data_IF_938028989001
#
_entry.id   IF_938028989001
#
_cell.length_a   1.000
_cell.length_b   1.000
_cell.length_c   1.000
_cell.angle_alpha   90.00
_cell.angle_beta   90.00
_cell.angle_gamma   90.00
#
_symmetry.space_group_name_H-M   'P 1'
#
loop_
_entity.id
_entity.type
_entity.pdbx_description
1 polymer ?
#
# COMPACT_ATOMS: atom_id res chain seq x y z
N UNK A 1 -0.95 -7.19 34.88
CA UNK A 1 0.74 -6.63 34.48
C UNK A 1 0.15 -6.46 32.78
N UNK A 2 -0.62 -5.65 32.57
CA UNK A 2 -0.21 -4.52 32.20
C UNK A 2 0.67 -4.13 30.93
N UNK A 3 -0.12 -4.02 29.51
CA UNK A 3 0.20 -3.00 28.80
C UNK A 3 -1.10 -2.32 28.36
N UNK A 4 -1.46 -1.04 28.69
CA UNK A 4 -2.41 -0.04 27.82
C UNK A 4 -1.19 -0.06 26.70
N UNK A 5 -2.02 -0.56 25.54
CA UNK A 5 -1.72 0.67 24.56
C UNK A 5 -1.89 2.10 24.41
N UNK A 6 -0.74 2.77 24.58
CA UNK A 6 -1.22 4.37 24.29
C UNK A 6 -1.41 4.55 22.81
N UNK A 7 -2.92 4.08 22.67
CA UNK A 7 -3.11 4.86 21.26
C UNK A 7 -3.03 6.62 21.26
N UNK A 8 -1.65 6.83 20.66
CA UNK A 8 -1.28 8.46 20.28
C UNK A 8 -2.88 8.60 19.43
N UNK A 9 -3.30 9.48 20.46
CA UNK A 9 -4.39 10.16 19.26
C UNK A 9 -3.55 11.59 18.98
N UNK A 10 -3.28 11.23 17.88
CA UNK A 10 -2.56 12.30 16.96
C UNK A 10 -3.82 12.82 16.28
N UNK A 11 -4.23 14.15 16.43
CA UNK A 11 -5.25 14.25 15.71
C UNK A 11 -4.77 14.74 14.11
N UNK A 12 -5.33 14.07 13.47
CA UNK A 12 -5.21 13.46 12.23
C UNK A 12 -6.00 14.68 11.55
N UNK A 13 -5.44 15.51 10.90
CA UNK A 13 -6.05 16.53 9.90
C UNK A 13 -7.27 15.75 8.93
N UNK A 14 -8.18 16.21 8.72
CA UNK A 14 -9.18 15.26 7.92
C UNK A 14 -9.40 16.30 6.65
N UNK A 15 -8.98 16.18 5.25
CA UNK A 15 -9.04 16.67 4.29
C UNK A 15 -10.54 16.00 3.61
N UNK A 16 -11.57 17.06 2.88
CA UNK A 16 -12.42 17.10 2.06
C UNK A 16 -11.95 16.65 0.47
N UNK A 17 -12.75 15.71 0.11
CA UNK A 17 -12.16 15.51 -1.73
C UNK A 17 -11.72 16.67 -2.47
N UNK A 18 -12.40 17.29 -2.15
CA UNK A 18 -11.99 18.56 -3.15
C UNK A 18 -10.77 19.35 -2.55
N UNK A 19 -10.74 19.59 -1.73
CA UNK A 19 -9.35 20.24 -0.82
C UNK A 19 -8.11 18.82 -1.33
N UNK A 20 -8.07 17.07 -1.01
CA UNK A 20 -7.11 17.08 -2.03
C UNK A 20 -6.59 16.54 -3.10
N UNK A 21 -8.19 16.37 -4.05
CA UNK A 21 -8.13 16.90 -5.49
C UNK A 21 -7.27 17.89 -5.68
N UNK A 22 -7.36 19.46 -5.23
CA UNK A 22 -6.89 20.89 -5.66
C UNK A 22 -5.58 20.00 -5.47
N UNK A 23 -4.94 19.21 -4.15
CA UNK A 23 -3.80 19.43 -4.11
C UNK A 23 -2.75 18.95 -4.67
N UNK A 24 -3.73 17.21 -5.54
CA UNK A 24 -3.29 16.53 -6.30
C UNK A 24 -3.05 17.31 -7.74
N UNK A 25 -4.44 17.61 -7.92
CA UNK A 25 -4.30 18.71 -8.95
C UNK A 25 -3.01 19.78 -9.30
N UNK A 26 -2.52 20.29 -8.27
CA UNK A 26 -1.66 21.07 -8.75
C UNK A 26 -0.21 20.44 -8.54
N UNK A 27 0.06 19.24 -7.93
CA UNK A 27 1.26 18.51 -7.71
C UNK A 27 1.36 17.62 -9.14
N UNK A 28 0.41 17.34 -10.06
CA UNK A 28 0.65 16.78 -11.10
C UNK A 28 0.17 17.95 -12.49
N UNK A 29 0.74 18.95 -12.28
CA UNK A 29 0.16 19.92 -12.92
C UNK A 29 -0.87 20.47 -13.76
N UNK A 30 -1.98 19.89 -13.18
CA UNK A 30 -3.14 20.32 -13.99
C UNK A 30 -4.01 18.93 -14.69
N UNK A 31 -3.06 17.66 -14.21
CA UNK A 31 -3.84 16.21 -14.48
C UNK A 31 -4.95 16.00 -14.38
N UNK A 32 -5.76 16.69 -14.01
CA UNK A 32 -6.94 15.87 -13.80
C UNK A 32 -7.34 14.35 -13.49
N UNK A 33 -7.14 13.39 -14.50
CA UNK A 33 -6.84 12.07 -14.48
C UNK A 33 -6.21 11.50 -13.36
N UNK A 34 -4.77 12.37 -13.50
CA UNK A 34 -3.94 11.54 -12.18
C UNK A 34 -3.98 11.94 -10.53
N UNK A 35 -4.67 13.02 -10.84
CA UNK A 35 -4.96 13.88 -9.38
C UNK A 35 -6.33 13.07 -9.01
N UNK A 36 -7.46 12.44 -9.73
CA UNK A 36 -8.15 11.84 -9.33
C UNK A 36 -8.64 10.56 -8.80
N UNK A 37 -7.33 9.97 -9.61
CA UNK A 37 -7.27 8.50 -9.29
C UNK A 37 -6.40 8.72 -8.01
N UNK A 38 -5.21 9.42 -7.78
CA UNK A 38 -4.71 9.22 -7.18
C UNK A 38 -5.61 9.48 -5.32
N UNK A 39 -6.54 10.94 -5.24
CA UNK A 39 -6.90 10.50 -4.19
C UNK A 39 -8.42 9.45 -4.29
N UNK A 40 -8.67 8.81 -5.55
CA UNK A 40 -9.84 7.96 -5.19
C UNK A 40 -9.02 6.40 -4.52
N UNK A 41 -7.94 6.33 -4.73
CA UNK A 41 -6.95 4.82 -4.69
C UNK A 41 -5.74 4.87 -3.85
N UNK A 42 -5.42 5.98 -3.74
CA UNK A 42 -4.11 6.08 -2.75
C UNK A 42 -3.64 7.23 -1.67
N UNK A 43 -4.93 7.88 -1.75
CA UNK A 43 -4.74 8.98 -0.80
C UNK A 43 -5.07 7.85 0.45
N UNK A 44 -4.59 8.08 1.95
CA UNK A 44 -4.59 7.61 3.12
C UNK A 44 -5.88 7.64 3.29
N UNK A 45 -7.09 7.22 3.44
CA UNK A 45 -8.12 6.84 4.41
C UNK A 45 -8.79 5.93 5.26
N UNK A 46 -9.86 6.17 5.98
CA UNK A 46 -10.16 5.30 7.00
C UNK A 46 -11.22 4.43 6.21
N UNK A 47 -11.92 3.73 7.15
CA UNK A 47 -13.07 3.03 6.77
C UNK A 47 -14.52 3.96 6.49
N UNK A 48 -14.49 5.07 7.20
CA UNK A 48 -15.36 5.84 6.90
C UNK A 48 -15.38 6.93 6.10
N UNK A 49 -14.67 6.79 5.31
CA UNK A 49 -13.82 7.57 4.21
C UNK A 49 -13.16 9.16 4.39
N UNK A 50 -13.23 8.95 5.66
CA UNK A 50 -12.07 10.30 5.94
C UNK A 50 -10.65 10.30 5.10
N UNK A 51 -10.21 11.39 5.15
CA UNK A 51 -8.47 11.46 4.02
C UNK A 51 -7.88 12.47 4.77
N UNK A 52 -7.01 11.77 4.99
CA UNK A 52 -6.00 12.15 5.66
C UNK A 52 -4.64 12.80 5.05
N UNK A 53 -4.36 12.43 3.58
CA UNK A 53 -3.87 13.26 3.11
C UNK A 53 -4.07 14.34 1.73
N UNK A 54 -3.39 15.37 1.81
CA UNK A 54 -3.74 16.97 1.13
C UNK A 54 -3.01 16.54 -0.26
N UNK A 55 -2.00 15.98 -0.68
CA UNK A 55 -1.32 15.54 -1.76
C UNK A 55 -0.60 14.15 -1.83
N UNK A 56 -0.07 14.01 -2.90
CA UNK A 56 0.88 12.70 -2.91
C UNK A 56 2.21 13.00 -2.27
N UNK A 57 2.94 14.50 -2.45
CA UNK A 57 3.55 15.12 -1.53
C UNK A 57 3.54 14.52 -0.09
N UNK A 58 2.51 14.35 0.72
CA UNK A 58 2.13 13.63 2.10
C UNK A 58 2.41 12.49 2.01
N UNK A 59 1.83 11.29 0.97
CA UNK A 59 1.85 10.58 0.42
C UNK A 59 3.53 9.85 0.74
N UNK A 60 4.35 10.47 -0.22
CA UNK A 60 5.87 10.34 -0.38
C UNK A 60 6.49 10.56 1.32
N UNK A 61 5.95 11.64 2.04
CA UNK A 61 6.52 11.54 3.13
C UNK A 61 5.99 10.27 4.06
N UNK A 62 4.73 10.20 4.35
CA UNK A 62 4.38 8.81 4.87
C UNK A 62 5.23 7.82 4.34
N UNK A 63 5.43 6.97 3.48
CA UNK A 63 6.54 5.71 2.86
C UNK A 63 7.78 6.01 3.33
N UNK A 64 8.58 7.55 3.21
CA UNK A 64 9.89 7.72 3.53
C UNK A 64 9.97 8.03 5.01
N UNK A 65 9.41 8.01 5.69
CA UNK A 65 9.06 7.88 7.54
C UNK A 65 9.29 6.76 8.00
N UNK A 66 8.23 5.63 7.26
CA UNK A 66 8.05 4.25 7.73
C UNK A 66 9.18 3.66 7.09
N UNK A 67 9.84 3.70 6.46
CA UNK A 67 10.98 2.61 5.75
C UNK A 67 12.27 3.19 6.14
N UNK A 68 12.36 4.45 6.78
CA UNK A 68 13.42 5.44 7.65
C UNK A 68 13.10 4.82 9.32
N UNK A 69 12.28 4.87 9.59
CA UNK A 69 11.40 3.63 10.58
C UNK A 69 12.38 2.52 10.94
N UNK A 70 11.71 1.61 9.88
CA UNK A 70 12.71 0.74 9.59
C UNK A 70 14.37 0.43 9.41
N UNK A 71 14.57 1.44 8.33
CA UNK A 71 15.99 1.33 8.37
C UNK A 71 17.24 1.66 9.38
N UNK A 72 16.95 2.50 10.21
CA UNK A 72 17.52 2.46 11.95
C UNK A 72 17.72 1.16 12.51
N UNK A 73 17.24 -0.06 11.77
CA UNK A 73 17.87 -1.42 12.00
C UNK A 73 19.14 -2.18 11.36
N UNK A 74 19.62 -1.08 10.50
CA UNK A 74 20.33 -1.70 9.29
C UNK A 74 21.55 -1.26 9.62
N UNK A 75 22.72 -1.37 9.43
CA UNK A 75 24.26 -1.01 9.59
C UNK A 75 24.53 0.39 9.12
N UNK A 76 23.55 0.62 8.01
CA UNK A 76 23.93 1.85 6.89
C UNK A 76 22.18 2.52 6.66
N UNK A 77 22.10 3.05 7.61
CA UNK A 77 20.29 3.60 7.22
C UNK A 77 20.44 4.59 6.72
N UNK A 78 19.18 5.04 5.61
CA UNK A 78 19.19 5.87 4.98
C UNK A 78 18.22 6.89 5.90
N UNK A 79 18.51 8.33 5.58
CA UNK A 79 17.17 9.01 6.03
C UNK A 79 16.43 9.16 5.36
N UNK A 80 15.47 9.76 6.20
CA UNK A 80 13.55 10.26 5.43
C UNK A 80 13.96 10.46 4.35
N UNK A 81 14.41 12.18 4.51
CA UNK A 81 14.84 12.54 3.24
C UNK A 81 15.46 11.89 1.87
N UNK A 82 16.45 11.21 2.01
CA UNK A 82 17.06 10.51 1.10
C UNK A 82 15.72 9.93 0.37
N UNK A 83 15.41 8.74 0.63
CA UNK A 83 13.87 8.12 0.70
C UNK A 83 12.99 8.97 -0.09
N UNK A 84 12.70 9.71 0.67
CA UNK A 84 11.56 10.95 0.18
C UNK A 84 11.98 11.79 -1.01
N UNK A 85 13.42 11.66 -1.53
CA UNK A 85 13.88 12.72 -2.87
C UNK A 85 13.90 11.37 -3.80
N UNK A 86 13.96 10.12 -3.51
CA UNK A 86 13.92 8.92 -4.51
C UNK A 86 12.55 8.40 -5.07
N UNK A 87 11.56 8.99 -4.07
CA UNK A 87 9.94 8.61 -4.15
C UNK A 87 9.32 10.32 -4.75
N UNK A 88 9.90 11.05 -4.42
CA UNK A 88 9.03 12.97 -5.00
C UNK A 88 9.07 12.58 -6.51
N UNK A 89 8.09 13.53 -6.81
CA UNK A 89 7.59 13.37 -8.22
C UNK A 89 7.33 12.13 -9.53
N UNK A 90 7.61 11.11 -8.40
CA UNK A 90 7.23 9.68 -9.30
C UNK A 90 8.63 9.42 -10.19
N UNK A 91 9.77 10.16 -10.11
CA UNK A 91 11.27 10.34 -10.75
C UNK A 91 11.76 8.93 -11.24
N UNK A 92 12.23 8.25 -10.12
CA UNK A 92 13.21 7.26 -9.57
C UNK A 92 12.55 5.91 -9.38
N UNK A 93 11.83 6.19 -8.62
CA UNK A 93 11.33 4.86 -7.78
C UNK A 93 9.43 5.62 -7.68
N UNK A 94 8.73 4.42 -8.59
CA UNK A 94 7.49 4.62 -8.50
C UNK A 94 6.84 3.05 -7.75
N UNK A 95 6.39 3.25 -6.47
CA UNK A 95 5.59 2.22 -5.37
C UNK A 95 4.66 1.67 -6.35
N UNK A 96 4.55 0.38 -6.10
CA UNK A 96 3.14 -0.39 -6.36
C UNK A 96 2.22 -0.02 -5.73
N UNK A 97 0.58 0.23 -6.62
CA UNK A 97 -0.43 0.00 -5.68
C UNK A 97 -0.77 -0.24 -4.38
N UNK A 98 -0.47 -1.30 -3.88
CA UNK A 98 -1.34 -1.44 -2.58
C UNK A 98 0.51 -0.72 -1.59
N UNK A 99 1.47 -0.79 -1.83
CA UNK A 99 2.58 -0.04 -1.00
C UNK A 99 2.23 1.65 -0.55
N UNK A 100 1.92 2.06 -2.06
CA UNK A 100 1.15 3.36 -2.18
C UNK A 100 0.16 3.42 -0.80
N UNK A 101 -0.53 3.05 -1.22
CA UNK A 101 -2.26 2.77 -0.20
C UNK A 101 -1.71 2.27 1.42
N UNK A 102 -0.70 1.60 1.67
CA UNK A 102 -0.52 0.57 3.08
C UNK A 102 0.81 0.89 3.88
N UNK A 103 2.27 1.42 2.72
CA UNK A 103 2.78 1.57 3.84
C UNK A 103 2.98 2.59 4.91
N UNK A 104 2.42 2.69 6.28
CA UNK A 104 2.32 3.51 7.17
C UNK A 104 0.77 4.27 7.12
N UNK A 105 -0.20 2.86 6.29
CA UNK A 105 -1.36 2.86 6.61
C UNK A 105 -1.73 2.06 8.19
N UNK A 106 -2.13 2.71 9.57
CA UNK A 106 -2.84 2.24 10.79
C UNK A 106 -4.57 2.27 10.65
N UNK A 107 -5.34 2.23 10.19
CA UNK A 107 -6.38 2.43 9.51
C UNK A 107 -7.18 1.58 8.99
N UNK A 108 -6.04 0.70 7.88
CA UNK A 108 -6.88 -0.51 7.07
C UNK A 108 -5.82 -1.77 7.26
N UNK A 109 -6.36 -2.90 7.33
CA UNK A 109 -5.29 -3.83 7.02
C UNK A 109 -5.04 -4.40 5.26
N UNK A 110 -4.16 -4.19 4.65
CA UNK A 110 -3.93 -4.54 3.51
C UNK A 110 -2.77 -5.52 3.28
N UNK A 111 -2.43 -6.24 2.40
CA UNK A 111 -1.21 -6.84 2.02
C UNK A 111 -0.23 -5.78 0.80
N UNK A 112 1.13 -5.52 1.75
CA UNK A 112 2.34 -4.49 1.06
C UNK A 112 2.36 -5.10 -0.11
N UNK A 113 2.91 -6.83 -0.30
CA UNK A 113 2.60 -7.24 -1.30
C UNK A 113 2.05 -7.77 -2.88
N UNK A 114 1.80 -7.11 -3.78
CA UNK A 114 0.76 -7.32 -4.72
C UNK A 114 0.78 -9.02 -6.01
N UNK A 115 2.38 -9.23 -5.55
CA UNK A 115 2.51 -10.40 -6.74
C UNK A 115 2.64 -11.28 -5.89
N UNK A 116 2.10 -12.59 -6.32
CA UNK A 116 1.86 -13.52 -5.17
C UNK A 116 2.33 -14.85 -6.30
N UNK A 117 3.06 -16.06 -6.24
CA UNK A 117 2.91 -17.30 -7.08
C UNK A 117 2.21 -18.21 -6.13
N UNK A 118 1.12 -18.76 -6.38
CA UNK A 118 0.58 -20.12 -5.01
C UNK A 118 0.62 -21.42 -6.17
N UNK A 119 0.87 -22.31 -5.57
CA UNK A 119 0.89 -24.04 -6.14
C UNK A 119 1.36 -24.79 -4.93
N UNK A 120 1.48 -26.31 -4.97
CA UNK A 120 1.08 -26.93 -4.33
C UNK A 120 2.66 -28.13 -4.52
N UNK A 121 2.97 -28.62 -3.70
CA UNK A 121 4.06 -29.22 -4.13
C UNK A 121 3.85 -30.65 -4.30
N UNK A 122 4.31 -31.28 -5.31
CA UNK A 122 4.10 -32.62 -5.57
C UNK A 122 2.56 -32.37 -6.41
N UNK A 123 2.39 -33.86 -6.85
CA UNK A 123 1.69 -34.37 -8.11
C UNK A 123 -0.24 -33.20 -7.48
N UNK A 124 -0.13 -32.47 -7.24
CA UNK A 124 -1.91 -31.59 -7.33
C UNK A 124 -2.76 -32.03 -8.26
N UNK A 125 -2.73 -32.56 -9.35
CA UNK A 125 -4.19 -33.29 -10.02
C UNK A 125 -4.85 -34.06 -9.04
N UNK A 126 -5.97 -33.36 -8.61
CA UNK A 126 -6.89 -33.64 -7.75
C UNK A 126 -7.65 -32.70 -7.64
N UNK A 127 -8.90 -32.45 -7.46
CA UNK A 127 -10.34 -31.80 -7.21
C UNK A 127 -10.09 -31.22 -5.66
N UNK A 128 -9.60 -31.85 -4.47
CA UNK A 128 -8.93 -31.05 -3.39
C UNK A 128 -7.69 -30.40 -3.67
N UNK A 129 -6.99 -30.80 -4.53
CA UNK A 129 -5.96 -29.02 -4.49
C UNK A 129 -6.28 -28.70 -5.29
N UNK A 130 -7.14 -28.47 -6.69
CA UNK A 130 -7.65 -27.81 -7.06
C UNK A 130 -8.29 -26.63 -6.03
N UNK A 131 -9.07 -27.11 -5.55
CA UNK A 131 -10.10 -26.19 -4.06
C UNK A 131 -9.06 -25.67 -3.30
N UNK A 132 -7.98 -25.87 -2.65
CA UNK A 132 -7.04 -25.79 -1.90
C UNK A 132 -6.49 -24.48 -2.43
N UNK A 133 -5.83 -24.42 -3.41
CA UNK A 133 -5.54 -23.47 -4.29
C UNK A 133 -6.74 -22.39 -4.47
N UNK A 134 -7.59 -22.73 -5.00
CA UNK A 134 -8.79 -21.04 -5.17
C UNK A 134 -8.87 -20.83 -3.54
N UNK A 135 -8.67 -21.63 -2.58
CA UNK A 135 -9.08 -21.30 -0.90
C UNK A 135 -7.75 -19.90 -0.87
N UNK A 136 -6.89 -20.38 -0.97
CA UNK A 136 -5.23 -19.50 -0.74
C UNK A 136 -5.68 -18.19 -1.75
N UNK A 137 -5.82 -18.37 -2.97
CA UNK A 137 -6.15 -17.35 -3.89
C UNK A 137 -7.25 -16.41 -3.46
N UNK A 138 -8.19 -16.38 -2.65
CA UNK A 138 -9.11 -16.22 -2.35
C UNK A 138 -8.51 -14.94 -1.29
N UNK A 139 -8.24 -15.77 -0.08
CA UNK A 139 -7.69 -14.93 0.84
C UNK A 139 -6.15 -13.89 0.14
N UNK A 140 -5.95 -14.36 -0.68
CA UNK A 140 -4.42 -12.96 -1.53
C UNK A 140 -5.65 -11.80 -2.30
N UNK A 141 -6.59 -12.55 -3.07
CA UNK A 141 -7.15 -11.43 -4.02
C UNK A 141 -8.07 -10.66 -2.69
N UNK A 142 -8.59 -11.39 -2.16
CA UNK A 142 -9.23 -10.50 -0.96
C UNK A 142 -8.28 -9.05 -0.17
N UNK A 143 -6.89 -9.01 -0.45
CA UNK A 143 -5.85 -8.75 -0.04
C UNK A 143 -5.64 -7.52 -0.76
N UNK A 144 -5.73 -7.60 -1.89
CA UNK A 144 -4.98 -6.74 -3.63
C UNK A 144 -4.23 -7.78 -3.37
N UNK A 145 -3.92 -8.94 -3.36
CA UNK A 145 -2.58 -9.57 -3.96
C UNK A 145 -3.38 -10.07 -5.31
N UNK A 146 -2.78 -9.65 -6.73
CA UNK A 146 -2.47 -11.00 -7.80
C UNK A 146 -1.74 -12.00 -7.49
N UNK A 147 -2.45 -12.79 -7.92
CA UNK A 147 -2.03 -14.25 -7.87
C UNK A 147 -1.71 -15.15 -9.19
N UNK A 148 -0.29 -15.44 -9.38
CA UNK A 148 -0.20 -16.64 -10.67
C UNK A 148 -0.37 -18.11 -10.16
N UNK A 149 -0.57 -19.22 -10.78
CA UNK A 149 -0.55 -20.62 -10.57
C UNK A 149 0.15 -21.15 -11.22
N UNK A 150 0.87 -22.33 -10.85
CA UNK A 150 1.26 -23.35 -12.13
C UNK A 150 0.08 -24.31 -12.51
N UNK A 151 0.39 -24.21 -13.54
CA UNK A 151 -0.84 -25.56 -14.22
C UNK A 151 -0.13 -26.05 -14.68
N UNK A 152 1.06 -26.84 -14.64
CA UNK A 152 1.47 -27.88 -15.38
C UNK A 152 1.56 -29.14 -15.09
N UNK A 153 0.72 -29.18 -13.15
CA UNK A 153 0.56 -30.43 -13.19
C UNK A 153 -1.26 -30.89 -13.46
N UNK A 154 -1.34 -29.91 -13.74
CA UNK A 154 -2.88 -30.72 -13.91
C UNK A 154 -3.03 -31.70 -15.72
N UNK A 155 -3.97 -32.84 -15.72
CA UNK A 155 -3.56 -33.35 -16.78
C UNK A 155 -5.36 -33.02 -17.46
#
# INVERSE_FOLDING_TARGET
MSKKENVNNEAHTIYSFDEAYQGALDYFKGDELAAKVWVTKYALKDSYGNIYERSPEDMHWRIANELARIEKKYPNPMSAQDIYDLLKDFKYIVPQGSPMSGIGNNFQIASLSNCFVIGMEGNSDSYGGIMKVDEEQVQLMKRRGGVGHDLSHIR
#
